data_IF_413495708180
#
_entry.id   IF_413495708180
#
_cell.length_a   1.000
_cell.length_b   1.000
_cell.length_c   1.000
_cell.angle_alpha   90.00
_cell.angle_beta   90.00
_cell.angle_gamma   90.00
#
_symmetry.space_group_name_H-M   'P 1'
#
loop_
_entity.id
_entity.type
_entity.pdbx_description
1 polymer ?
#
# COMPACT_ATOMS: atom_id res chain seq x y z
N UNK A 1 -15.50 -3.00 3.38
CA UNK A 1 -14.11 -3.28 4.60
C UNK A 1 -14.19 -2.78 5.94
N UNK A 2 -14.25 -3.45 7.11
CA UNK A 2 -14.44 -2.79 8.36
C UNK A 2 -13.42 -3.19 9.64
N UNK A 3 -12.91 -2.74 10.68
CA UNK A 3 -12.51 -3.47 11.42
C UNK A 3 -13.16 -4.27 12.54
N UNK A 4 -12.59 -5.35 12.87
CA UNK A 4 -13.13 -6.83 13.62
C UNK A 4 -13.76 -5.87 14.99
N UNK A 5 -14.90 -6.24 15.31
CA UNK A 5 -16.07 -5.82 16.21
C UNK A 5 -16.93 -4.72 15.70
N UNK A 6 -16.64 -4.24 14.35
CA UNK A 6 -17.63 -3.03 14.06
C UNK A 6 -19.09 -3.87 13.61
N UNK A 7 -19.99 -3.13 14.00
CA UNK A 7 -21.67 -3.81 13.35
C UNK A 7 -21.54 -4.16 11.76
N UNK A 8 -22.12 -5.42 11.36
CA UNK A 8 -21.90 -6.01 9.97
C UNK A 8 -20.75 -6.42 9.91
N UNK A 9 -19.64 -6.32 10.54
CA UNK A 9 -18.38 -6.95 10.38
C UNK A 9 -18.52 -8.51 10.25
N UNK A 10 -17.96 -9.68 8.79
CA UNK A 10 -17.61 -10.50 8.91
C UNK A 10 -16.60 -11.64 8.61
N UNK A 11 -16.02 -12.44 8.54
CA UNK A 11 -14.67 -13.04 8.59
C UNK A 11 -13.80 -12.20 8.25
N UNK A 12 -13.26 -11.56 9.57
CA UNK A 12 -12.13 -11.01 10.04
C UNK A 12 -10.76 -11.71 9.66
N UNK A 13 -10.08 -11.10 9.05
CA UNK A 13 -8.54 -11.81 8.55
C UNK A 13 -7.62 -10.86 9.36
N UNK A 14 -6.41 -11.81 9.35
CA UNK A 14 -5.36 -10.84 10.42
C UNK A 14 -5.17 -9.71 9.47
N UNK A 15 -4.71 -8.89 9.70
CA UNK A 15 -4.57 -7.34 9.18
C UNK A 15 -3.11 -6.80 9.96
N UNK A 16 -1.82 -6.49 9.87
CA UNK A 16 -1.00 -5.32 10.08
C UNK A 16 -0.40 -4.49 9.05
N UNK A 17 -0.04 -3.45 9.55
CA UNK A 17 0.47 -2.32 9.26
C UNK A 17 0.98 -1.50 10.35
N UNK A 18 2.42 -1.35 10.38
CA UNK A 18 3.39 -0.27 11.19
C UNK A 18 3.34 1.10 10.36
N UNK A 19 3.28 1.80 11.36
CA UNK A 19 3.19 3.22 10.63
C UNK A 19 3.86 4.07 11.72
N UNK A 20 4.93 5.38 10.82
CA UNK A 20 6.13 5.68 11.57
C UNK A 20 5.86 7.32 11.31
N UNK A 21 5.86 8.15 11.86
CA UNK A 21 5.53 9.63 11.90
C UNK A 21 6.24 10.11 11.58
N UNK A 22 6.21 10.68 9.89
CA UNK A 22 7.75 11.34 9.61
C UNK A 22 7.61 12.92 9.87
N UNK A 23 6.73 13.94 9.55
CA UNK A 23 6.51 15.43 9.87
C UNK A 23 4.90 15.34 10.25
N UNK A 24 4.64 16.50 10.96
CA UNK A 24 3.23 16.90 11.28
C UNK A 24 3.46 18.20 11.00
N UNK A 25 2.34 18.91 10.51
CA UNK A 25 1.76 20.40 9.55
C UNK A 25 0.88 20.46 9.32
N UNK A 26 -0.16 21.33 7.96
CA UNK A 26 -1.07 21.97 7.92
C UNK A 26 -1.37 21.28 6.46
N UNK A 27 -2.59 20.75 6.31
CA UNK A 27 -2.95 20.38 4.76
C UNK A 27 -3.78 21.62 4.61
N UNK A 28 -3.99 22.63 3.48
CA UNK A 28 -4.74 23.24 3.32
C UNK A 28 -5.92 24.13 4.59
N UNK A 29 -4.38 24.04 5.93
CA UNK A 29 -5.05 24.98 7.02
C UNK A 29 -5.48 23.85 7.87
N UNK A 30 -5.98 22.60 7.96
CA UNK A 30 -5.81 21.62 9.22
C UNK A 30 -4.99 20.91 9.31
N UNK A 31 -5.01 20.49 10.67
CA UNK A 31 -3.76 19.45 11.53
C UNK A 31 -3.55 18.36 10.58
N UNK A 32 -2.48 18.00 9.83
CA UNK A 32 -2.28 16.45 9.15
C UNK A 32 -0.73 15.90 9.70
N UNK A 33 -0.47 14.69 9.63
CA UNK A 33 0.61 14.18 9.64
C UNK A 33 1.05 13.14 8.51
N UNK A 34 2.61 13.49 8.10
CA UNK A 34 3.20 12.74 6.97
C UNK A 34 3.52 11.57 7.75
N UNK A 35 3.11 10.36 7.00
CA UNK A 35 3.01 9.26 7.38
C UNK A 35 4.41 8.33 6.59
N UNK A 36 5.35 7.35 7.02
CA UNK A 36 5.41 6.30 6.48
C UNK A 36 4.53 4.79 6.63
N UNK A 37 3.97 4.10 6.16
CA UNK A 37 3.43 3.15 6.15
C UNK A 37 3.98 1.70 5.84
N UNK A 38 3.94 0.63 6.40
CA UNK A 38 4.69 -0.97 5.49
C UNK A 38 3.37 -1.58 6.15
N UNK A 39 2.52 -2.09 5.28
CA UNK A 39 2.01 -3.28 5.44
C UNK A 39 2.66 -4.25 5.41
N UNK A 40 2.47 -5.25 6.28
CA UNK A 40 2.70 -6.53 6.47
C UNK A 40 1.57 -7.38 6.37
N UNK A 41 0.63 -7.31 5.74
CA UNK A 41 -0.33 -8.11 5.31
C UNK A 41 -1.01 -7.26 4.19
N UNK A 42 -1.56 -8.07 3.12
CA UNK A 42 -2.01 -7.50 1.90
C UNK A 42 -4.04 -7.65 1.82
N UNK A 43 -4.58 -6.74 3.11
CA UNK A 43 -6.02 -6.81 3.24
C UNK A 43 -6.34 -5.68 1.97
N UNK A 44 -7.72 -5.84 1.38
CA UNK A 44 -8.48 -4.65 0.79
C UNK A 44 -8.31 -3.58 1.40
N UNK A 45 -8.12 -2.21 1.05
CA UNK A 45 -8.22 -1.09 1.66
C UNK A 45 -7.35 -0.88 2.88
N UNK A 46 -6.35 -1.70 3.06
CA UNK A 46 -5.98 -2.11 4.59
C UNK A 46 -5.56 -0.74 4.94
N UNK A 47 -4.20 0.19 4.19
CA UNK A 47 -4.19 1.00 4.92
C UNK A 47 -5.07 2.04 5.27
N UNK A 48 -5.87 2.20 4.16
CA UNK A 48 -7.22 3.34 4.61
C UNK A 48 -7.83 3.27 5.57
N UNK A 49 -8.42 1.81 5.91
CA UNK A 49 -9.31 1.58 6.73
C UNK A 49 -8.30 1.51 8.19
N UNK A 50 -7.10 1.61 8.35
CA UNK A 50 -6.22 1.53 9.51
C UNK A 50 -6.04 2.85 10.30
N UNK A 51 -5.80 3.65 8.93
CA UNK A 51 -5.68 4.86 9.20
C UNK A 51 -6.82 5.68 9.76
N UNK A 52 -8.25 5.47 8.93
CA UNK A 52 -9.92 5.44 9.92
C UNK A 52 -9.68 5.29 11.02
N UNK A 53 -9.48 3.86 11.03
CA UNK A 53 -9.99 3.19 12.34
C UNK A 53 -8.96 3.66 13.56
N UNK A 54 -7.86 4.42 13.14
CA UNK A 54 -7.20 5.09 14.51
C UNK A 54 -7.48 6.61 14.56
N UNK A 55 -9.18 7.11 14.24
CA UNK A 55 -8.87 8.49 14.13
C UNK A 55 -8.23 9.45 13.25
N UNK A 56 -7.32 9.00 12.07
CA UNK A 56 -6.75 9.63 11.38
C UNK A 56 -6.95 9.30 10.17
N UNK A 57 -7.85 9.53 9.34
CA UNK A 57 -7.74 9.36 7.97
C UNK A 57 -6.92 9.41 7.26
N UNK A 58 -6.59 8.71 5.79
CA UNK A 58 -6.02 9.60 4.49
C UNK A 58 -6.82 10.67 4.11
N UNK A 59 -6.44 11.92 4.15
CA UNK A 59 -6.59 12.71 3.26
C UNK A 59 -7.03 12.88 2.04
N UNK A 60 -8.49 13.22 1.69
CA UNK A 60 -8.85 13.00 -0.01
C UNK A 60 -9.29 11.66 -0.22
N UNK A 61 -9.20 10.91 0.58
CA UNK A 61 -9.94 9.54 1.14
C UNK A 61 -11.75 9.64 1.29
N UNK A 62 -12.43 9.44 -0.24
CA UNK A 62 -14.10 9.69 -0.19
C UNK A 62 -14.63 8.60 0.32
N UNK A 63 -13.86 7.32 0.45
CA UNK A 63 -14.78 6.30 1.25
C UNK A 63 -14.76 5.65 2.59
N UNK A 64 -13.42 6.45 3.67
CA UNK A 64 -12.94 6.26 4.77
C UNK A 64 -12.86 7.56 5.48
N UNK A 65 -12.98 8.92 4.92
CA UNK A 65 -12.63 9.97 5.49
C UNK A 65 -13.68 10.69 6.76
N UNK A 66 -13.99 11.26 7.25
CA UNK A 66 -15.05 11.60 8.00
C UNK A 66 -15.67 12.46 6.89
N UNK A 67 -17.19 12.45 7.06
CA UNK A 67 -18.08 13.48 6.89
C UNK A 67 -17.78 15.41 7.03
N UNK A 68 -16.76 15.24 8.07
CA UNK A 68 -16.59 16.50 8.51
C UNK A 68 -15.65 17.27 7.81
N UNK A 69 -14.74 16.09 7.43
CA UNK A 69 -13.03 16.80 7.05
C UNK A 69 -12.95 17.20 5.63
N UNK A 70 -14.36 17.39 4.70
CA UNK A 70 -14.10 18.04 3.25
C UNK A 70 -13.58 16.86 2.55
N UNK A 71 -13.49 16.05 2.75
CA UNK A 71 -12.58 14.82 2.37
C UNK A 71 -12.78 15.35 0.57
N UNK A 72 -14.15 15.93 0.04
CA UNK A 72 -13.68 16.42 -1.93
C UNK A 72 -13.32 17.45 -1.73
N UNK A 73 -12.20 18.13 -0.89
CA UNK A 73 -11.57 19.24 -1.30
C UNK A 73 -10.08 19.34 -1.77
N UNK A 74 -9.30 18.21 -1.36
CA UNK A 74 -7.71 17.55 -2.14
C UNK A 74 -8.35 17.79 -3.15
N UNK A 75 -7.13 17.58 -4.17
CA UNK A 75 -7.50 17.35 -5.34
C UNK A 75 -7.12 16.14 -5.91
N UNK A 76 -6.76 15.07 -4.74
CA UNK A 76 -6.38 13.32 -4.88
C UNK A 76 -6.93 13.21 -3.16
N UNK A 77 -6.69 11.46 -3.33
CA UNK A 77 -6.60 10.92 -2.32
C UNK A 77 -4.83 10.89 -2.15
N UNK A 78 -4.20 11.53 -0.76
CA UNK A 78 -3.13 11.63 -0.21
C UNK A 78 -2.51 9.97 0.26
N UNK A 79 -2.50 9.27 -0.36
CA UNK A 79 -1.94 7.94 -0.46
C UNK A 79 -0.63 7.81 -1.39
N UNK A 80 0.34 7.28 -1.31
CA UNK A 80 1.27 7.02 -2.94
C UNK A 80 1.74 5.77 -2.28
N UNK A 81 2.34 4.80 -3.07
CA UNK A 81 3.33 3.58 -2.66
C UNK A 81 4.52 3.80 -3.81
N UNK A 82 5.90 4.16 -1.89
CA UNK A 82 6.56 4.98 -2.33
C UNK A 82 7.43 3.96 -2.56
N UNK A 83 7.53 2.99 -2.00
CA UNK A 83 9.15 1.58 -1.95
C UNK A 83 8.03 0.57 -2.33
N UNK A 84 9.24 -0.25 -3.54
CA UNK A 84 8.03 -1.85 -3.72
C UNK A 84 9.98 -2.36 -3.87
N UNK A 85 9.74 -3.73 -2.67
CA UNK A 85 10.81 -5.04 -3.35
C UNK A 85 10.12 -6.47 -3.63
N UNK A 86 10.50 -6.58 -4.56
CA UNK A 86 9.97 -7.76 -5.05
C UNK A 86 10.93 -8.93 -5.14
N UNK A 87 11.34 -9.78 -4.39
CA UNK A 87 12.58 -10.87 -4.70
C UNK A 87 11.89 -12.14 -5.52
N UNK A 88 12.14 -11.91 -6.37
CA UNK A 88 12.31 -12.89 -7.69
C UNK A 88 13.31 -14.23 -7.60
N UNK A 89 12.84 -15.21 -8.23
CA UNK A 89 13.98 -16.14 -8.55
C UNK A 89 15.58 -15.44 -9.11
N UNK A 90 15.34 -15.03 -10.21
CA UNK A 90 15.88 -14.50 -10.80
C UNK A 90 16.20 -13.19 -10.55
N UNK A 91 15.70 -12.35 -10.10
CA UNK A 91 16.49 -10.86 -9.44
C UNK A 91 15.47 -10.33 -8.56
N UNK A 92 16.57 -9.19 -7.72
CA UNK A 92 15.45 -8.59 -6.76
C UNK A 92 15.01 -7.53 -7.46
N UNK A 93 13.69 -7.02 -7.45
CA UNK A 93 13.27 -6.08 -8.20
C UNK A 93 13.03 -5.10 -7.06
N UNK A 94 13.82 -3.82 -7.28
CA UNK A 94 13.64 -3.06 -6.22
C UNK A 94 13.39 -1.45 -6.49
N UNK A 95 12.51 -0.92 -5.93
CA UNK A 95 11.93 0.57 -7.00
C UNK A 95 11.73 1.24 -5.81
N UNK A 96 12.14 2.62 -5.54
CA UNK A 96 11.55 3.48 -4.70
C UNK A 96 11.45 5.01 -5.57
N UNK A 97 10.18 5.10 -5.35
CA UNK A 97 9.68 7.08 -6.27
C UNK A 97 10.11 7.88 -5.30
N UNK A 98 9.86 9.05 -6.37
CA UNK A 98 10.39 10.30 -5.60
C UNK A 98 8.74 10.39 -4.50
N UNK A 99 8.90 11.50 -3.74
CA UNK A 99 7.90 11.85 -2.88
C UNK A 99 6.70 12.81 -3.34
N UNK A 100 5.75 12.37 -3.51
CA UNK A 100 5.17 13.33 -4.20
C UNK A 100 4.24 14.34 -2.96
N UNK A 101 4.94 14.33 -1.79
CA UNK A 101 3.83 15.00 -0.72
C UNK A 101 4.86 16.00 -0.38
N UNK A 102 5.49 16.51 -0.99
CA UNK A 102 6.13 17.90 -0.87
C UNK A 102 5.73 19.41 -0.83
N UNK A 103 5.94 20.45 -0.49
CA UNK A 103 5.49 21.60 -0.77
C UNK A 103 5.85 22.19 -2.46
N UNK A 104 7.04 21.86 -2.65
CA UNK A 104 7.04 22.11 -4.10
C UNK A 104 6.42 21.85 -5.22
N UNK A 105 5.46 20.73 -4.66
CA UNK A 105 4.60 20.34 -5.72
C UNK A 105 3.38 20.60 -5.76
N UNK A 106 2.83 20.52 -4.16
CA UNK A 106 1.70 20.90 -3.48
C UNK A 106 1.88 22.08 -2.15
N UNK A 107 1.33 23.20 -2.70
CA UNK A 107 1.56 24.22 -1.45
C UNK A 107 0.67 24.19 -1.03
N UNK A 108 -0.53 23.63 -0.99
CA UNK A 108 -1.40 23.06 0.55
C UNK A 108 -0.74 22.21 1.73
N UNK A 109 0.34 21.64 1.28
CA UNK A 109 0.78 21.02 2.61
C UNK A 109 2.05 21.93 2.75
N UNK A 110 1.56 22.40 3.95
CA UNK A 110 2.53 22.97 4.92
C UNK A 110 3.43 22.66 6.43
N UNK A 111 4.69 21.90 6.16
CA UNK A 111 5.77 20.90 7.41
C UNK A 111 5.89 22.06 8.07
N UNK A 112 5.51 22.09 9.76
CA UNK A 112 5.68 22.43 11.11
C UNK A 112 7.07 22.07 11.33
N UNK A 113 6.70 20.56 11.68
CA UNK A 113 7.92 19.60 12.70
C UNK A 113 8.19 18.19 11.75
N UNK A 114 9.58 18.35 11.94
CA UNK A 114 10.06 17.19 11.61
C UNK A 114 10.27 16.30 12.63
N UNK A 115 10.01 14.67 12.44
CA UNK A 115 9.70 13.85 13.61
C UNK A 115 10.79 12.68 12.92
N UNK A 116 11.06 12.70 11.86
CA UNK A 116 11.77 11.25 11.30
C UNK A 116 12.50 11.87 10.27
N UNK A 117 13.45 11.74 9.45
CA UNK A 117 13.67 12.37 8.05
C UNK A 117 13.66 10.49 7.50
N UNK A 118 12.94 11.24 6.26
CA UNK A 118 12.76 9.75 4.87
C UNK A 118 13.54 9.06 4.94
N UNK A 119 14.74 9.52 4.40
CA UNK A 119 15.98 8.76 4.13
C UNK A 119 16.69 8.07 5.11
N UNK A 120 16.58 8.13 6.40
CA UNK A 120 17.13 7.20 6.85
C UNK A 120 16.08 5.90 7.22
N UNK A 121 15.09 6.37 6.91
CA UNK A 121 14.11 5.21 7.31
C UNK A 121 14.34 4.18 6.04
N UNK A 122 14.14 4.75 4.30
CA UNK A 122 14.36 4.47 3.25
C UNK A 122 15.87 3.02 3.25
N UNK A 123 16.94 3.72 4.02
CA UNK A 123 17.65 3.17 3.91
C UNK A 123 17.59 1.92 4.94
N UNK A 124 17.11 2.20 6.19
CA UNK A 124 16.73 1.09 6.83
C UNK A 124 16.24 -0.23 6.44
N UNK A 125 14.83 0.06 5.30
CA UNK A 125 14.31 -0.59 4.67
C UNK A 125 15.36 -1.45 3.88
N UNK A 126 15.86 -0.61 2.94
CA UNK A 126 17.07 -1.16 1.83
C UNK A 126 18.11 -2.10 2.80
N UNK A 127 18.10 -2.10 3.81
CA UNK A 127 18.96 -2.96 4.58
C UNK A 127 18.31 -4.03 5.46
N UNK A 128 16.94 -4.19 5.70
CA UNK A 128 15.79 -5.05 6.11
C UNK A 128 16.20 -6.62 4.97
N UNK A 129 16.40 -7.62 6.24
CA UNK A 129 16.13 -8.79 5.36
C UNK A 129 14.94 -9.03 4.67
N UNK A 130 14.95 -10.04 3.79
CA UNK A 130 13.79 -10.53 2.77
C UNK A 130 12.83 -11.31 3.92
N UNK A 131 11.73 -10.90 4.20
CA UNK A 131 10.87 -11.78 5.21
C UNK A 131 10.90 -13.38 4.85
N UNK A 132 11.46 -13.85 5.50
CA UNK A 132 10.94 -15.67 5.54
C UNK A 132 9.75 -15.93 5.00
N UNK A 133 10.05 -16.89 4.20
CA UNK A 133 8.36 -17.26 3.65
C UNK A 133 8.54 -18.35 4.50
N UNK A 134 9.48 -18.72 5.49
CA UNK A 134 8.83 -19.79 6.47
C UNK A 134 8.63 -19.38 7.90
N UNK A 135 8.52 -18.07 8.29
CA UNK A 135 9.10 -17.31 9.37
C UNK A 135 6.98 -16.79 9.85
N UNK A 136 6.05 -17.02 8.91
CA UNK A 136 4.91 -16.86 9.28
C UNK A 136 4.05 -17.49 10.03
N UNK A 137 3.60 -17.10 11.00
CA UNK A 137 2.70 -18.24 12.00
C UNK A 137 1.82 -19.33 11.13
N UNK A 138 1.09 -20.26 11.89
CA UNK A 138 0.70 -21.39 11.03
C UNK A 138 -0.23 -20.66 9.73
N UNK A 139 0.43 -20.91 8.62
CA UNK A 139 0.05 -21.29 7.37
C UNK A 139 -1.44 -21.64 7.29
N UNK A 140 -2.74 -20.77 7.05
CA UNK A 140 -4.11 -21.61 7.01
C UNK A 140 -3.76 -22.06 5.59
N UNK A 141 -3.12 -23.80 5.69
CA UNK A 141 -3.32 -24.78 4.65
C UNK A 141 -2.27 -25.52 5.71
N UNK A 142 -2.61 -26.42 6.13
CA UNK A 142 -2.05 -27.93 6.03
C UNK A 142 -2.64 -28.40 5.01
N UNK A 143 -1.99 -29.63 4.31
CA UNK A 143 -2.35 -29.96 2.98
C UNK A 143 -3.82 -31.03 3.66
N UNK A 144 -4.94 -30.59 3.54
CA UNK A 144 -6.08 -30.89 3.22
C UNK A 144 -5.89 -31.20 1.76
N UNK A 145 -7.05 -32.48 1.98
CA UNK A 145 -6.64 -32.99 0.69
C UNK A 145 -7.55 -31.89 -0.83
N UNK A 146 -6.97 -31.97 -1.50
CA UNK A 146 -7.67 -30.39 -2.66
C UNK A 146 -9.23 -31.51 -2.63
N UNK A 147 -9.97 -30.65 -1.76
CA UNK A 147 -11.76 -30.46 -2.20
C UNK A 147 -11.65 -29.08 -3.42
N UNK A 148 -12.11 -29.93 -4.70
CA UNK A 148 -12.33 -28.93 -5.54
C UNK A 148 -13.22 -27.75 -5.89
N UNK A 149 -12.93 -26.76 -5.70
CA UNK A 149 -13.42 -25.28 -4.96
C UNK A 149 -13.92 -25.10 -6.48
N UNK A 150 -15.56 -24.71 -6.36
CA UNK A 150 -16.55 -24.80 -7.79
C UNK A 150 -15.73 -23.36 -7.91
N UNK A 151 -15.35 -22.95 -9.35
CA UNK A 151 -14.61 -21.71 -9.99
C UNK A 151 -13.54 -21.49 -9.93
N UNK A 152 -12.41 -22.28 -10.01
CA UNK A 152 -11.16 -22.09 -10.46
C UNK A 152 -11.17 -21.71 -12.05
N UNK A 153 -10.62 -20.75 -12.36
CA UNK A 153 -10.46 -20.25 -13.82
C UNK A 153 -9.88 -21.02 -14.65
N UNK A 154 -10.73 -21.49 -15.77
CA UNK A 154 -9.81 -22.60 -16.62
C UNK A 154 -8.36 -22.11 -16.19
N UNK A 155 -7.65 -23.07 -16.91
CA UNK A 155 -5.98 -22.86 -17.38
C UNK A 155 -5.90 -21.63 -18.32
N UNK A 156 -5.05 -20.65 -18.32
CA UNK A 156 -4.35 -20.05 -19.15
C UNK A 156 -4.41 -20.77 -20.88
N UNK A 157 -5.47 -20.66 -21.74
CA UNK A 157 -5.02 -20.87 -23.43
C UNK A 157 -3.70 -20.11 -24.05
N UNK A 158 -2.86 -20.98 -24.56
CA UNK A 158 -2.36 -20.46 -25.43
C UNK A 158 -2.59 -19.10 -25.99
N UNK A 159 -3.71 -18.87 -26.15
CA UNK A 159 -4.01 -17.55 -26.84
C UNK A 159 -4.17 -16.79 -26.44
N UNK A 160 -4.58 -16.68 -25.13
CA UNK A 160 -4.18 -15.66 -23.51
C UNK A 160 -3.00 -14.94 -23.47
N UNK A 161 -2.34 -16.15 -23.23
CA UNK A 161 -0.71 -16.24 -23.20
C UNK A 161 0.10 -15.13 -24.16
N UNK A 162 -0.35 -15.73 -25.47
CA UNK A 162 0.21 -14.85 -26.92
C UNK A 162 -0.47 -13.02 -26.68
N UNK A 163 -1.62 -13.33 -26.04
CA UNK A 163 -2.40 -11.75 -25.99
C UNK A 163 -1.67 -10.67 -25.26
N UNK A 164 -1.15 -11.80 -23.89
CA UNK A 164 -0.44 -10.86 -22.57
C UNK A 164 0.72 -10.66 -22.90
N UNK A 165 1.34 -11.86 -23.70
CA UNK A 165 3.17 -11.40 -24.48
C UNK A 165 3.04 -9.93 -25.23
N UNK A 166 2.30 -10.59 -26.06
CA UNK A 166 2.02 -9.05 -26.98
C UNK A 166 1.78 -7.62 -26.38
N UNK A 167 1.08 -7.52 -25.34
CA UNK A 167 0.61 -6.47 -24.75
C UNK A 167 2.05 -6.43 -23.96
N UNK A 168 2.88 -7.34 -23.37
CA UNK A 168 3.82 -6.60 -22.77
C UNK A 168 4.92 -6.08 -23.84
N UNK A 169 5.00 -6.85 -24.72
CA UNK A 169 5.97 -5.94 -25.56
C UNK A 169 5.63 -4.76 -26.75
N UNK A 170 4.43 -4.35 -26.11
CA UNK A 170 4.24 -3.08 -26.59
C UNK A 170 4.28 -2.05 -25.05
N UNK A 171 4.69 -2.52 -24.09
CA UNK A 171 5.31 -1.43 -22.83
C UNK A 171 6.58 -2.04 -22.81
N UNK A 172 7.12 -2.95 -23.08
CA UNK A 172 8.93 -2.67 -23.41
C UNK A 172 9.49 -1.72 -24.09
N UNK A 173 9.49 -0.42 -23.32
CA UNK A 173 10.44 0.26 -24.13
C UNK A 173 11.64 0.31 -24.76
N UNK A 174 11.90 0.10 -26.15
CA UNK A 174 12.87 0.01 -26.82
C UNK A 174 14.48 1.07 -26.37
N UNK A 175 15.07 0.03 -26.09
CA UNK A 175 16.38 1.05 -25.30
C UNK A 175 16.58 2.46 -25.81
N UNK A 176 16.75 3.08 -25.79
CA UNK A 176 17.07 4.78 -26.81
C UNK A 176 18.73 4.62 -27.15
N UNK A 177 18.58 4.27 -28.68
CA UNK A 177 19.88 4.53 -29.19
C UNK A 177 20.62 5.91 -29.70
#
# INVERSE_FOLDING_TARGET
MCIEGTHGCENPKPSLTELLVLEHGLYAGDPVSKVLLKPLTGRTHQLRVHCSALGHPIVGDLTYGQAEDQEDQPFRMMLHAFYLRIPTQAERVEACTPDPFLPALDACWSPSTCVQPLEQLIQALRTDPDPDPMSGGPRPCSPSTPQPRPGRPPPETEAQRASCLQWLSEWTLEPDN
#
